data_IF_256962067696
#
_entry.id   IF_256962067696
#
_cell.length_a   1.000
_cell.length_b   1.000
_cell.length_c   1.000
_cell.angle_alpha   90.00
_cell.angle_beta   90.00
_cell.angle_gamma   90.00
#
_symmetry.space_group_name_H-M   'P 1'
#
loop_
_entity.id
_entity.type
_entity.pdbx_description
1 polymer ?
#
# COMPACT_ATOMS: atom_id res chain seq x y z
N UNK A 1 1.98 -20.38 -1.79
CA UNK A 1 1.85 -19.55 -0.18
C UNK A 1 2.35 -17.99 -0.52
N UNK A 2 1.57 -17.10 0.07
CA UNK A 2 1.08 -15.97 -0.35
C UNK A 2 1.62 -15.27 1.60
N UNK A 3 2.15 -14.28 1.47
CA UNK A 3 2.04 -13.60 2.91
C UNK A 3 1.18 -12.23 2.56
N UNK A 4 0.40 -12.23 4.04
CA UNK A 4 -0.26 -11.39 4.32
C UNK A 4 0.62 -10.03 4.82
N UNK A 5 0.67 -8.55 3.92
CA UNK A 5 1.27 -7.82 4.56
C UNK A 5 0.06 -6.62 5.09
N UNK A 6 0.75 -5.83 6.05
CA UNK A 6 0.04 -4.53 6.71
C UNK A 6 0.82 -3.81 5.82
N UNK A 7 0.68 -2.35 5.32
CA UNK A 7 1.56 -1.57 5.33
C UNK A 7 1.55 -0.50 5.87
N UNK A 8 2.12 -0.38 6.94
CA UNK A 8 2.59 0.76 7.61
C UNK A 8 3.00 2.21 7.27
N UNK A 9 2.39 3.58 7.46
CA UNK A 9 2.64 4.55 7.15
C UNK A 9 3.12 5.23 5.61
N UNK A 10 2.19 4.07 4.60
CA UNK A 10 1.98 3.67 3.60
C UNK A 10 2.39 5.13 2.66
N UNK A 11 2.08 6.38 2.84
CA UNK A 11 2.09 7.40 2.14
C UNK A 11 1.72 7.61 1.40
N UNK A 12 1.95 7.33 -0.23
CA UNK A 12 0.67 7.27 -1.34
C UNK A 12 0.80 5.91 -1.98
N UNK A 13 1.37 4.64 -1.15
CA UNK A 13 1.27 3.89 -1.57
C UNK A 13 2.67 3.03 -2.02
N UNK A 14 3.72 3.64 -2.03
CA UNK A 14 4.82 3.07 -2.69
C UNK A 14 5.36 1.74 -2.58
N UNK A 15 5.26 1.58 -0.99
CA UNK A 15 5.45 -0.35 -1.10
C UNK A 15 4.42 -1.31 -1.69
N UNK A 16 3.14 -0.87 -1.45
CA UNK A 16 2.22 -1.62 -1.97
C UNK A 16 2.58 -1.89 -3.68
N UNK A 17 2.66 -0.60 -4.16
CA UNK A 17 2.73 -0.61 -5.92
C UNK A 17 4.89 -1.45 -6.13
N UNK A 18 5.47 -1.57 -5.35
CA UNK A 18 6.95 -2.23 -5.58
C UNK A 18 6.72 -3.52 -5.00
N UNK A 19 5.92 -4.08 -4.15
CA UNK A 19 5.30 -5.36 -3.83
C UNK A 19 4.86 -6.25 -5.05
N UNK A 20 3.83 -5.35 -5.61
CA UNK A 20 3.29 -6.01 -6.55
C UNK A 20 3.91 -5.94 -8.12
N UNK A 21 4.62 -5.42 -8.42
CA UNK A 21 6.28 -5.20 -9.18
C UNK A 21 7.14 -6.57 -9.01
N UNK A 22 6.96 -6.51 -7.87
CA UNK A 22 7.85 -8.12 -7.35
C UNK A 22 6.87 -9.11 -7.44
N UNK A 23 5.80 -9.15 -7.04
CA UNK A 23 5.49 -10.76 -7.52
C UNK A 23 5.17 -10.42 -9.21
N UNK A 24 5.13 -9.61 -10.15
CA UNK A 24 5.03 -9.20 -11.62
C UNK A 24 6.37 -10.24 -11.90
N UNK A 25 7.52 -9.54 -11.68
CA UNK A 25 8.77 -9.78 -11.57
C UNK A 25 9.02 -11.74 -11.34
N UNK A 26 8.56 -11.78 -10.05
CA UNK A 26 8.69 -13.20 -9.98
C UNK A 26 7.46 -14.33 -10.36
N UNK A 27 6.70 -13.91 -11.33
CA UNK A 27 5.78 -14.70 -11.71
C UNK A 27 4.87 -15.24 -10.57
N UNK A 28 4.95 -15.04 -9.60
CA UNK A 28 3.41 -15.52 -8.52
C UNK A 28 3.60 -14.36 -7.59
N UNK A 29 1.83 -14.76 -7.00
CA UNK A 29 1.57 -13.67 -6.08
C UNK A 29 2.44 -14.15 -4.33
N UNK A 30 3.12 -13.65 -4.11
CA UNK A 30 4.02 -13.65 -3.33
C UNK A 30 3.36 -13.25 -1.98
N UNK A 31 3.33 -11.40 -2.23
CA UNK A 31 2.96 -10.45 -1.42
C UNK A 31 1.47 -10.32 -1.80
N UNK A 32 0.79 -10.03 -0.65
CA UNK A 32 -0.48 -10.01 -0.77
C UNK A 32 -0.76 -8.90 0.80
N UNK A 33 -1.16 -7.61 -0.08
CA UNK A 33 -1.15 -6.12 0.51
C UNK A 33 -3.01 -6.44 1.03
N UNK A 34 -3.28 -6.47 2.54
CA UNK A 34 -4.41 -6.89 2.99
C UNK A 34 -4.80 -5.54 3.62
N UNK A 35 -4.30 -4.86 3.75
CA UNK A 35 -4.46 -3.43 4.90
C UNK A 35 -3.15 -2.57 4.68
N UNK A 36 -3.60 -1.43 4.71
CA UNK A 36 -2.62 -0.44 5.00
C UNK A 36 -2.98 0.89 5.27
N UNK A 37 -2.37 1.76 6.40
CA UNK A 37 -2.68 2.89 7.18
C UNK A 37 -1.64 4.32 6.60
N UNK A 38 -2.39 5.24 6.47
CA UNK A 38 -1.33 6.37 6.78
C UNK A 38 -2.35 7.63 7.45
N UNK A 39 -1.18 8.36 8.16
CA UNK A 39 -2.09 10.11 9.02
C UNK A 39 -0.89 10.97 8.84
N UNK A 40 -1.03 11.98 8.57
CA UNK A 40 -0.26 12.93 8.87
C UNK A 40 -0.61 14.38 9.23
N UNK A 41 0.07 13.55 10.54
CA UNK A 41 0.08 14.32 12.14
C UNK A 41 -0.19 16.03 11.99
N UNK A 42 0.66 16.54 11.06
CA UNK A 42 1.17 17.91 11.50
C UNK A 42 0.34 18.87 10.37
N UNK A 43 -0.95 18.21 9.56
CA UNK A 43 -1.87 18.33 8.94
C UNK A 43 -3.19 18.53 9.25
N UNK A 44 -4.16 19.14 8.79
CA UNK A 44 -5.76 18.54 9.15
C UNK A 44 -5.69 18.07 7.87
N UNK A 45 -5.51 18.07 6.30
CA UNK A 45 -5.52 17.73 5.37
C UNK A 45 -4.92 15.99 5.31
N UNK A 46 -5.26 14.69 4.73
CA UNK A 46 -4.61 14.06 5.05
C UNK A 46 -4.32 13.56 3.32
N UNK A 47 -3.78 14.43 2.75
CA UNK A 47 -3.52 13.88 1.08
C UNK A 47 -2.92 12.97 0.64
N UNK A 48 -2.24 12.43 1.51
CA UNK A 48 -0.98 10.79 1.19
C UNK A 48 -2.41 9.64 1.55
N UNK A 49 -2.94 10.11 2.79
CA UNK A 49 -4.11 9.00 2.58
C UNK A 49 -5.28 9.21 1.08
N UNK A 50 -5.83 10.23 1.16
CA UNK A 50 -6.76 10.74 0.01
C UNK A 50 -6.04 9.88 -1.02
N UNK A 51 -5.16 9.86 -1.93
CA UNK A 51 -4.23 9.39 -2.41
C UNK A 51 -4.52 7.98 -2.54
N UNK A 52 -4.06 7.32 -1.65
CA UNK A 52 -4.04 5.65 -1.05
C UNK A 52 -5.23 5.32 -1.13
N UNK A 53 -6.65 5.87 -0.68
CA UNK A 53 -7.61 5.57 -0.98
C UNK A 53 -7.72 5.75 -2.45
N UNK A 54 -7.86 6.59 -3.11
CA UNK A 54 -8.38 6.90 -4.95
C UNK A 54 -7.42 6.14 -5.53
N UNK A 55 -6.62 5.49 -4.80
CA UNK A 55 -5.72 4.62 -6.20
C UNK A 55 -5.61 2.83 -5.39
N UNK A 56 -6.37 2.95 -4.29
CA UNK A 56 -6.37 1.50 -3.53
C UNK A 56 -7.48 1.12 -2.96
N UNK A 57 -8.74 1.43 -3.83
CA UNK A 57 -9.82 1.66 -2.99
C UNK A 57 -10.48 0.27 -1.75
N UNK A 58 -9.85 -1.02 -2.12
CA UNK A 58 -10.13 -2.00 -1.60
C UNK A 58 -8.82 -3.03 -1.37
#
# INVERSE_FOLDING_TARGET
MSLNIFSMFDGVGGFIVGLNDANEAIEKEIFRTMYSNQFEPSKKAQDAYEVGVYRFPE
#
